data_IF_747048067720
#
_entry.id   IF_747048067720
#
_cell.length_a   1.000
_cell.length_b   1.000
_cell.length_c   1.000
_cell.angle_alpha   90.00
_cell.angle_beta   90.00
_cell.angle_gamma   90.00
#
_symmetry.space_group_name_H-M   'P 1'
#
loop_
_entity.id
_entity.type
_entity.pdbx_description
1 polymer ?
#
# COMPACT_ATOMS: atom_id res chain seq x y z
N UNK A 1 15.09 -12.37 10.37
CA UNK A 1 15.78 -12.52 9.54
C UNK A 1 16.73 -11.91 9.13
N UNK A 2 17.92 -12.48 8.55
CA UNK A 2 19.25 -12.37 7.89
C UNK A 2 19.17 -12.02 6.39
N UNK A 3 19.28 -10.91 6.24
CA UNK A 3 19.50 -10.02 4.51
C UNK A 3 21.13 -10.24 4.31
N UNK A 4 21.58 -10.92 2.98
CA UNK A 4 22.57 -10.84 2.45
C UNK A 4 23.10 -10.02 1.57
N UNK A 5 24.20 -9.46 1.31
CA UNK A 5 24.56 -8.71 0.01
C UNK A 5 24.75 -9.66 -0.71
N UNK A 6 24.91 -9.22 -2.28
CA UNK A 6 25.97 -9.82 -3.66
C UNK A 6 26.38 -10.68 -3.23
N UNK A 7 27.40 -10.41 -2.68
CA UNK A 7 28.93 -11.43 -2.21
C UNK A 7 27.86 -12.71 -0.79
N UNK A 8 27.26 -12.91 -1.00
CA UNK A 8 26.73 -13.45 0.54
C UNK A 8 27.23 -13.73 1.58
N UNK A 9 27.74 -12.01 2.47
CA UNK A 9 27.66 -11.70 3.38
C UNK A 9 26.39 -10.97 4.28
N UNK A 10 26.32 -11.26 5.71
CA UNK A 10 25.01 -10.62 6.44
C UNK A 10 25.53 -9.72 6.39
N UNK A 11 24.19 -8.42 5.81
CA UNK A 11 23.99 -6.72 6.11
C UNK A 11 23.46 -6.60 7.09
N UNK A 12 22.77 -7.58 6.90
CA UNK A 12 21.14 -6.82 8.00
C UNK A 12 20.24 -8.02 9.13
N UNK A 13 19.87 -7.74 10.26
CA UNK A 13 18.88 -8.48 11.03
C UNK A 13 17.49 -7.50 11.34
N UNK A 14 16.52 -8.36 10.20
CA UNK A 14 15.18 -8.07 10.65
C UNK A 14 14.54 -8.89 11.98
N UNK A 15 14.07 -8.18 12.92
CA UNK A 15 13.12 -8.69 13.69
C UNK A 15 12.15 -8.38 13.69
N UNK A 16 10.62 -8.98 14.04
CA UNK A 16 9.59 -8.93 14.04
C UNK A 16 8.65 -9.00 15.26
N UNK A 17 8.39 -7.73 15.82
CA UNK A 17 7.00 -8.46 17.00
C UNK A 17 5.87 -7.90 16.79
N UNK A 18 4.74 -8.54 17.57
CA UNK A 18 3.68 -8.38 17.27
C UNK A 18 3.01 -8.04 18.86
N UNK A 19 2.08 -7.00 18.60
CA UNK A 19 1.20 -6.97 20.01
C UNK A 19 0.46 -8.34 20.17
N UNK A 20 0.18 -8.74 21.37
CA UNK A 20 -0.91 -9.29 22.10
C UNK A 20 -2.17 -9.70 21.08
N UNK A 21 -2.99 -8.19 20.47
CA UNK A 21 -3.93 -8.35 20.11
C UNK A 21 -3.99 -8.60 18.47
N UNK A 22 -2.14 -8.44 17.68
CA UNK A 22 -1.61 -8.24 16.55
C UNK A 22 -1.92 -7.08 15.80
N UNK A 23 -2.75 -6.22 16.14
CA UNK A 23 -2.76 -4.65 15.86
C UNK A 23 -1.52 -3.80 15.29
N UNK A 24 -0.38 -4.09 16.14
CA UNK A 24 0.69 -3.74 15.86
C UNK A 24 1.61 -4.83 15.48
N UNK A 25 2.24 -4.03 14.67
CA UNK A 25 3.44 -5.17 13.86
C UNK A 25 4.83 -4.19 13.51
N UNK A 26 5.05 -4.60 14.55
CA UNK A 26 6.88 -3.48 14.35
C UNK A 26 7.97 -4.34 14.35
N UNK A 27 8.95 -3.51 13.18
CA UNK A 27 10.00 -4.30 12.66
C UNK A 27 10.94 -3.31 12.49
N UNK A 28 12.19 -4.14 13.46
CA UNK A 28 13.84 -3.68 14.14
C UNK A 28 14.44 -3.90 13.19
N UNK A 29 14.89 -2.96 12.32
CA UNK A 29 16.28 -3.41 11.13
C UNK A 29 18.08 -3.09 11.94
N UNK A 30 18.74 -4.13 11.93
CA UNK A 30 19.77 -4.01 12.63
C UNK A 30 20.80 -3.84 11.70
N UNK A 31 21.64 -3.21 11.17
CA UNK A 31 22.69 -3.50 10.31
C UNK A 31 23.84 -4.00 11.44
N UNK A 32 24.43 -5.35 10.44
CA UNK A 32 25.21 -6.14 11.45
C UNK A 32 26.70 -5.26 11.54
N UNK A 33 27.16 -4.17 11.13
CA UNK A 33 28.04 -2.86 10.95
C UNK A 33 28.03 -2.32 12.43
N UNK A 34 26.79 -2.76 13.12
CA UNK A 34 26.65 -2.12 14.98
C UNK A 34 26.69 -0.71 14.96
N UNK A 35 26.45 0.23 13.78
CA UNK A 35 26.72 1.59 13.52
C UNK A 35 25.20 2.31 13.45
N UNK A 36 24.53 1.46 12.59
CA UNK A 36 23.21 1.89 12.24
C UNK A 36 22.10 0.96 12.67
N UNK A 37 21.16 1.88 13.32
CA UNK A 37 19.79 0.83 13.07
C UNK A 37 18.30 1.72 12.50
N UNK A 38 17.46 1.13 12.21
CA UNK A 38 16.07 1.62 11.92
C UNK A 38 14.78 1.28 12.50
N UNK A 39 14.08 1.58 13.14
CA UNK A 39 12.52 0.99 13.46
C UNK A 39 11.82 1.58 12.86
N UNK A 40 10.93 0.19 11.87
CA UNK A 40 9.68 0.77 11.16
C UNK A 40 8.77 0.10 11.46
N UNK A 41 7.67 0.94 12.02
CA UNK A 41 6.73 -0.14 12.90
C UNK A 41 5.69 0.30 12.11
N UNK A 42 4.40 -0.88 12.27
CA UNK A 42 3.18 0.14 11.71
C UNK A 42 1.77 -0.80 12.60
N UNK A 43 1.03 0.17 12.82
CA UNK A 43 -0.02 0.03 13.52
C UNK A 43 -1.02 0.04 12.48
N UNK A 44 -2.32 -0.91 12.99
CA UNK A 44 -3.50 -0.85 12.22
C UNK A 44 -4.75 -0.66 13.22
N UNK A 45 -5.52 0.50 13.08
CA UNK A 45 -7.07 0.20 13.63
C UNK A 45 -7.97 -0.90 12.81
N UNK A 46 -8.29 -1.37 13.74
CA UNK A 46 -9.35 -2.95 12.72
C UNK A 46 -10.73 -2.92 13.26
N UNK A 47 -11.17 -3.21 12.65
CA UNK A 47 -12.88 -3.03 13.13
C UNK A 47 -13.33 -4.33 13.87
N UNK A 48 -14.44 -5.00 13.82
CA UNK A 48 -14.49 -5.87 14.31
C UNK A 48 -14.76 -6.92 13.69
N UNK A 49 -14.72 -7.10 12.74
CA UNK A 49 -14.90 -8.09 11.02
C UNK A 49 -13.04 -8.32 10.93
N UNK A 50 -12.00 -7.53 11.53
CA UNK A 50 -11.06 -7.76 11.34
C UNK A 50 -10.27 -6.93 10.22
N UNK A 51 -11.00 -5.92 9.52
CA UNK A 51 -10.73 -4.99 8.35
C UNK A 51 -10.03 -3.76 9.10
N UNK A 52 -8.69 -3.68 8.69
CA UNK A 52 -7.91 -2.63 8.78
C UNK A 52 -9.23 -1.35 8.15
N UNK A 53 -9.23 -0.36 9.26
CA UNK A 53 -9.55 1.18 9.29
C UNK A 53 -8.51 2.07 9.01
N UNK A 54 -7.06 1.55 9.96
CA UNK A 54 -6.66 2.88 9.83
C UNK A 54 -5.52 2.34 9.64
N UNK A 55 -4.15 2.87 8.95
CA UNK A 55 -2.55 2.26 8.99
C UNK A 55 -1.67 3.09 9.28
N UNK A 56 -0.67 3.07 10.29
CA UNK A 56 0.21 4.15 10.55
C UNK A 56 1.53 3.10 10.10
N UNK A 57 2.07 4.05 9.21
CA UNK A 57 3.49 3.87 9.55
C UNK A 57 4.42 5.21 9.72
N UNK A 58 5.63 4.60 11.00
CA UNK A 58 6.42 5.03 11.45
C UNK A 58 7.88 4.33 11.24
N UNK A 59 8.45 5.44 10.88
CA UNK A 59 9.94 5.65 10.00
C UNK A 59 10.94 6.52 10.87
N UNK A 60 11.73 5.99 11.99
CA UNK A 60 12.72 5.97 13.16
C UNK A 60 14.06 5.76 12.15
N UNK A 61 14.33 6.46 11.06
CA UNK A 61 15.26 7.26 10.11
C UNK A 61 16.79 6.52 10.85
N UNK A 62 17.68 6.72 9.61
CA UNK A 62 19.34 6.37 9.94
C UNK A 62 19.94 7.16 10.82
N UNK A 63 19.63 8.21 11.18
CA UNK A 63 20.00 9.69 11.62
C UNK A 63 19.75 9.90 12.79
N UNK A 64 20.69 10.18 13.85
CA UNK A 64 19.66 10.70 15.01
C UNK A 64 18.63 12.24 14.95
N UNK A 65 18.87 12.96 13.96
CA UNK A 65 18.49 14.22 13.72
C UNK A 65 17.21 13.57 12.59
N UNK A 66 16.65 12.36 12.30
CA UNK A 66 15.75 12.67 11.31
C UNK A 66 14.37 12.50 12.12
N UNK A 67 13.62 13.39 12.48
CA UNK A 67 12.41 13.25 13.14
C UNK A 67 11.68 12.29 12.15
N UNK A 68 11.30 11.26 13.02
CA UNK A 68 9.98 10.69 12.97
C UNK A 68 9.28 10.23 11.94
N UNK A 69 9.44 9.74 10.88
CA UNK A 69 7.57 9.90 9.60
C UNK A 69 7.19 8.93 9.92
N UNK A 70 5.46 9.62 9.96
CA UNK A 70 4.46 9.34 10.37
C UNK A 70 3.62 9.14 9.09
N UNK A 71 3.69 8.56 8.41
CA UNK A 71 2.42 8.60 7.32
C UNK A 71 1.13 7.62 7.83
N UNK A 72 -0.18 7.99 7.79
CA UNK A 72 -1.56 7.21 7.85
C UNK A 72 -1.92 7.23 6.70
N UNK A 73 -2.58 6.10 6.22
CA UNK A 73 -3.85 5.52 5.84
C UNK A 73 -5.39 5.14 6.20
N UNK A 74 -6.16 5.90 5.67
CA UNK A 74 -7.41 5.43 5.98
C UNK A 74 -8.11 4.82 4.74
N UNK A 75 -8.63 3.71 5.45
CA UNK A 75 -9.69 2.66 4.35
C UNK A 75 -11.32 2.81 4.91
N UNK A 76 -12.23 3.01 3.43
CA UNK A 76 -13.67 2.70 3.90
C UNK A 76 -13.84 1.35 2.61
N UNK A 77 -14.93 0.90 3.56
CA UNK A 77 -15.33 -0.36 3.14
C UNK A 77 -17.18 -0.05 2.68
N UNK A 78 -17.36 -1.24 1.38
CA UNK A 78 -18.98 -1.01 1.21
C UNK A 78 -19.46 -2.23 2.24
N UNK A 79 -20.82 -2.53 1.97
CA UNK A 79 -21.60 -3.40 2.87
C UNK A 79 -21.16 -4.76 2.48
N UNK A 80 -20.38 -4.83 1.37
CA UNK A 80 -19.69 -6.06 1.18
C UNK A 80 -18.56 -6.37 1.35
N UNK A 81 -17.62 -5.73 2.59
CA UNK A 81 -16.60 -5.69 3.14
C UNK A 81 -15.64 -4.90 1.64
N UNK A 82 -16.06 -4.82 0.70
CA UNK A 82 -14.77 -4.37 -0.64
C UNK A 82 -14.63 -3.36 -0.34
N UNK A 83 -13.25 -2.52 -0.33
CA UNK A 83 -12.24 -1.54 -0.46
C UNK A 83 -12.71 -0.51 -0.72
N UNK A 84 -13.21 0.56 -0.77
CA UNK A 84 -13.90 1.62 -1.88
C UNK A 84 -13.28 2.35 -1.56
N UNK A 85 -12.88 3.13 -0.69
CA UNK A 85 -12.07 4.35 -0.55
C UNK A 85 -10.55 3.92 0.13
N UNK A 86 -10.04 4.42 -0.06
CA UNK A 86 -8.46 4.73 0.84
C UNK A 86 -7.66 6.03 0.43
N UNK A 87 -7.31 7.02 1.70
CA UNK A 87 -6.68 7.96 1.84
C UNK A 87 -5.50 8.07 2.56
N UNK A 88 -4.40 8.64 2.14
CA UNK A 88 -3.12 9.01 2.79
C UNK A 88 -2.71 10.26 3.23
N UNK A 89 -2.26 10.26 3.94
CA UNK A 89 -1.90 11.79 4.84
C UNK A 89 -0.48 11.52 5.36
N UNK A 90 -0.13 13.11 4.90
CA UNK A 90 1.33 13.43 5.47
C UNK A 90 1.57 13.66 6.86
N UNK A 91 2.99 14.01 7.25
CA UNK A 91 3.22 14.07 8.60
C UNK A 91 2.22 15.54 9.32
N UNK A 92 1.83 16.00 8.96
CA UNK A 92 0.82 17.36 8.85
C UNK A 92 -0.67 17.33 9.10
N UNK A 93 -0.88 15.77 8.67
CA UNK A 93 -2.24 15.76 8.44
C UNK A 93 -3.03 15.76 7.19
N UNK A 94 -2.08 16.29 6.28
CA UNK A 94 -2.74 16.41 5.40
C UNK A 94 -2.87 15.65 4.05
N UNK A 95 -3.86 15.46 2.90
CA UNK A 95 -3.91 14.79 2.35
C UNK A 95 -3.12 14.35 1.46
N UNK A 96 -2.01 13.45 1.06
CA UNK A 96 -1.26 13.31 0.12
C UNK A 96 -1.85 12.21 -1.36
N UNK A 97 -2.69 12.09 -1.16
CA UNK A 97 -3.18 10.72 -1.88
C UNK A 97 -4.68 10.62 -2.16
N UNK A 98 -5.36 9.99 -2.97
CA UNK A 98 -7.02 9.34 -2.42
C UNK A 98 -6.90 8.07 -3.75
N UNK A 99 -7.32 7.03 -3.44
CA UNK A 99 -8.20 6.51 -4.38
C UNK A 99 -9.28 5.71 -3.85
N UNK A 100 -10.14 5.84 -5.08
CA UNK A 100 -11.54 5.12 -5.24
C UNK A 100 -11.75 3.92 -5.99
N UNK A 101 -12.33 3.00 -5.40
CA UNK A 101 -12.34 1.73 -6.22
C UNK A 101 -14.06 1.34 -6.18
N UNK A 102 -14.55 0.74 -7.63
CA UNK A 102 -15.81 0.80 -8.15
C UNK A 102 -15.49 -0.53 -8.24
N UNK A 103 -16.64 -1.62 -8.43
CA UNK A 103 -16.55 -2.82 -8.38
C UNK A 103 -17.92 -3.52 -9.22
N UNK A 104 -17.33 -4.30 -10.36
CA UNK A 104 -18.46 -4.84 -10.69
C UNK A 104 -19.91 -6.16 -9.82
N UNK A 105 -20.52 -6.37 -10.45
CA UNK A 105 -22.32 -7.18 -9.93
C UNK A 105 -21.08 -8.55 -8.98
N UNK A 106 -20.41 -8.84 -9.90
CA UNK A 106 -19.36 -10.03 -9.38
C UNK A 106 -18.58 -9.54 -8.39
N UNK A 107 -18.39 -8.66 -8.07
CA UNK A 107 -17.54 -8.08 -7.39
C UNK A 107 -15.95 -7.86 -7.38
N UNK A 108 -15.99 -8.12 -9.04
CA UNK A 108 -14.55 -7.92 -9.43
C UNK A 108 -14.18 -6.26 -9.50
N UNK A 109 -13.04 -5.86 -9.37
CA UNK A 109 -12.88 -4.07 -9.56
C UNK A 109 -12.71 -4.00 -11.07
N UNK A 110 -14.05 -3.04 -11.08
CA UNK A 110 -14.06 -2.56 -12.44
C UNK A 110 -13.51 -1.41 -12.61
N UNK A 111 -12.90 -0.36 -11.52
CA UNK A 111 -12.28 0.96 -12.11
C UNK A 111 -12.05 1.18 -10.49
N UNK A 112 -10.27 1.62 -11.01
CA UNK A 112 -9.73 2.41 -10.03
C UNK A 112 -9.59 3.87 -10.39
N UNK A 113 -9.78 5.00 -9.49
CA UNK A 113 -9.09 6.23 -9.62
C UNK A 113 -8.55 6.85 -8.36
N UNK A 114 -7.32 7.24 -8.97
CA UNK A 114 -5.97 7.87 -8.10
C UNK A 114 -6.07 9.01 -8.71
N UNK A 115 -5.70 10.02 -7.36
CA UNK A 115 -5.61 11.15 -7.26
C UNK A 115 -4.56 11.60 -6.17
N UNK A 116 -3.55 12.29 -7.02
CA UNK A 116 -2.41 12.81 -6.14
C UNK A 116 -2.79 14.06 -6.25
N UNK A 117 -2.65 14.34 -4.88
CA UNK A 117 -2.66 15.84 -4.16
C UNK A 117 -1.22 16.43 -4.40
N UNK A 118 -0.80 16.96 -5.28
CA UNK A 118 0.77 17.33 -5.36
C UNK A 118 0.12 18.89 -4.85
N UNK A 119 1.69 19.25 -4.75
CA UNK A 119 1.20 20.93 -3.89
C UNK A 119 0.87 21.66 -5.75
N UNK A 120 1.61 22.76 -5.57
CA UNK A 120 1.32 24.10 -6.15
C UNK A 120 1.39 23.74 -7.89
N UNK A 121 1.74 22.18 -8.57
CA UNK A 121 1.84 21.86 -10.21
C UNK A 121 0.47 20.94 -10.30
N UNK A 122 -0.65 21.00 -9.62
CA UNK A 122 -1.91 20.28 -9.94
C UNK A 122 -2.14 18.59 -9.61
N UNK A 123 -3.27 18.45 -9.40
CA UNK A 123 -3.88 17.19 -9.27
C UNK A 123 -3.66 16.25 -10.32
N UNK A 124 -2.96 15.06 -10.41
CA UNK A 124 -2.68 14.09 -11.24
C UNK A 124 -4.16 12.90 -11.00
N UNK A 125 -4.60 13.10 -11.97
CA UNK A 125 -5.80 11.76 -12.08
C UNK A 125 -5.54 10.78 -12.35
N UNK A 126 -5.15 9.76 -12.33
CA UNK A 126 -5.04 8.58 -13.22
C UNK A 126 -6.72 7.24 -12.48
N UNK A 127 -6.72 7.16 -13.88
CA UNK A 127 -7.96 6.06 -13.86
C UNK A 127 -7.40 4.63 -14.72
N UNK A 128 -7.83 4.03 -14.00
CA UNK A 128 -7.97 2.24 -14.38
C UNK A 128 -9.04 1.72 -14.31
N UNK A 129 -9.64 1.11 -15.86
CA UNK A 129 -10.75 0.51 -16.03
C UNK A 129 -10.66 -1.49 -16.07
N UNK A 130 -11.32 -1.67 -15.49
CA UNK A 130 -10.83 -3.22 -15.49
C UNK A 130 -11.87 -4.17 -16.67
N UNK A 131 -12.20 -4.31 -18.15
CA UNK A 131 -12.87 -4.56 -18.72
C UNK A 131 -12.99 -6.06 -18.90
N UNK A 132 -12.20 -7.33 -18.60
CA UNK A 132 -11.96 -8.62 -18.77
C UNK A 132 -11.79 -9.12 -17.50
N UNK A 133 -11.87 -10.49 -17.20
CA UNK A 133 -11.79 -11.53 -16.27
C UNK A 133 -11.81 -13.02 -16.59
N UNK A 134 -10.63 -13.53 -15.70
CA UNK A 134 -10.41 -15.33 -16.19
C UNK A 134 -11.40 -15.47 -14.79
N UNK A 135 -11.81 -17.35 -15.30
CA UNK A 135 -12.86 -17.94 -14.19
C UNK A 135 -11.82 -17.65 -12.88
N UNK A 136 -10.95 -17.23 -12.56
CA UNK A 136 -9.98 -16.78 -11.03
C UNK A 136 -10.75 -15.71 -10.56
N UNK A 137 -11.48 -14.74 -10.97
CA UNK A 137 -11.31 -12.80 -11.17
C UNK A 137 -10.22 -12.66 -11.21
N UNK A 138 -9.22 -13.19 -12.14
CA UNK A 138 -8.38 -12.19 -12.48
C UNK A 138 -7.92 -11.10 -13.37
N UNK A 139 -8.38 -10.04 -13.49
CA UNK A 139 -8.27 -9.20 -14.63
C UNK A 139 -7.00 -9.29 -15.37
N UNK A 140 -7.83 -9.58 -17.29
CA UNK A 140 -6.96 -9.70 -18.29
C UNK A 140 -7.23 -8.81 -19.03
N UNK A 141 -7.64 -7.46 -19.12
CA UNK A 141 -7.67 -6.38 -19.99
C UNK A 141 -7.76 -5.27 -19.12
N UNK A 142 -6.67 -4.08 -18.86
CA UNK A 142 -6.60 -3.36 -18.16
C UNK A 142 -6.45 -2.23 -18.89
N UNK A 143 -7.10 -0.91 -18.95
CA UNK A 143 -6.92 0.25 -19.73
C UNK A 143 -6.57 1.53 -18.79
N UNK A 144 -5.86 2.07 -18.95
CA UNK A 144 -4.91 3.59 -18.51
C UNK A 144 -6.11 4.39 -19.01
N UNK A 145 -6.08 5.71 -18.23
CA UNK A 145 -6.71 6.94 -18.77
C UNK A 145 -5.44 8.19 -17.55
N UNK A 146 -5.29 9.18 -18.37
CA UNK A 146 -4.50 10.00 -17.82
C UNK A 146 -5.10 11.25 -17.89
N UNK A 147 -5.73 11.90 -16.41
CA UNK A 147 -6.45 13.27 -16.97
C UNK A 147 -7.64 12.78 -17.89
N UNK A 148 -8.70 11.92 -17.52
CA UNK A 148 -9.61 11.43 -18.37
C UNK A 148 -9.14 10.88 -19.92
N UNK A 149 -8.30 10.85 -20.50
CA UNK A 149 -7.52 10.54 -21.92
C UNK A 149 -6.92 9.29 -21.97
N UNK A 150 -7.42 8.38 -22.76
CA UNK A 150 -6.86 7.16 -22.89
C UNK A 150 -5.79 7.33 -23.06
N UNK A 151 -4.88 6.55 -22.58
CA UNK A 151 -3.36 6.44 -22.43
C UNK A 151 -2.39 5.01 -23.39
N UNK A 152 -3.36 4.20 -22.27
CA UNK A 152 -2.71 2.35 -23.04
C UNK A 152 -3.69 1.14 -22.38
N UNK A 153 -3.23 0.24 -23.08
CA UNK A 153 -4.14 -0.76 -22.94
C UNK A 153 -3.34 -1.87 -22.41
N UNK A 154 -3.19 -2.79 -21.26
CA UNK A 154 -2.90 -3.76 -20.34
C UNK A 154 -3.72 -5.15 -21.02
N UNK A 155 -3.23 -6.22 -21.69
CA UNK A 155 -3.44 -7.59 -21.56
C UNK A 155 -2.43 -8.59 -21.07
N UNK A 156 -3.24 -9.40 -20.24
CA UNK A 156 -2.62 -10.27 -19.25
C UNK A 156 -2.91 -11.70 -20.00
N UNK A 157 -2.30 -12.34 -20.51
CA UNK A 157 -2.35 -14.18 -21.02
C UNK A 157 -1.75 -14.72 -19.71
N UNK A 158 -2.39 -15.63 -18.64
CA UNK A 158 -2.76 -16.36 -17.09
C UNK A 158 -2.54 -17.79 -17.83
N UNK A 159 -1.54 -18.40 -17.41
CA UNK A 159 -1.85 -20.25 -17.26
C UNK A 159 -1.51 -20.29 -15.91
N UNK A 160 -2.23 -21.62 -15.88
CA UNK A 160 -2.36 -22.82 -14.36
C UNK A 160 -1.25 -23.93 -14.35
N UNK A 161 -0.51 -23.62 -13.44
CA UNK A 161 0.16 -25.17 -13.40
C UNK A 161 -0.35 -25.72 -11.98
N UNK A 162 -0.72 -27.35 -12.63
CA UNK A 162 -1.37 -28.31 -11.43
C UNK A 162 -0.52 -28.82 -10.49
#
# INVERSE_FOLDING_TARGET
MLSYDENGNAEFKNAYSYSANKKLVTLKGYFLDGKRSYTNSESYKIDASGRILEKYHYNEGFAPDVKYQYEKTVYKYNAKGLRVEEVEYDLNGSKTSQRFNKYNQNNDLAETNYIWLKDQRGNEHITFTYTKYDKHHNWLIKNLFLNGHFHSVTERQITYYK
#
